data_IF_619802805083
#
_entry.id   IF_619802805083
#
_cell.length_a   1.000
_cell.length_b   1.000
_cell.length_c   1.000
_cell.angle_alpha   90.00
_cell.angle_beta   90.00
_cell.angle_gamma   90.00
#
_symmetry.space_group_name_H-M   'P 1'
#
loop_
_entity.id
_entity.type
_entity.pdbx_description
1 polymer ?
#
# COMPACT_ATOMS: atom_id res chain seq x y z
N UNK A 1 16.33 -5.04 -0.54
CA UNK A 1 16.30 -4.44 -1.90
C UNK A 1 15.83 -6.18 -2.54
N UNK A 2 14.75 -6.46 -3.86
CA UNK A 2 15.25 -7.74 -4.55
C UNK A 2 15.06 -7.35 -5.73
N UNK A 3 16.19 -7.34 -6.60
CA UNK A 3 16.29 -6.87 -8.22
C UNK A 3 17.34 -8.19 -8.88
N UNK A 4 16.81 -8.95 -10.02
CA UNK A 4 17.87 -9.50 -10.56
C UNK A 4 19.11 -8.59 -11.34
N UNK A 5 18.72 -7.60 -11.86
CA UNK A 5 19.64 -6.93 -12.65
C UNK A 5 20.47 -6.21 -11.96
N UNK A 6 21.79 -6.59 -12.07
CA UNK A 6 22.76 -6.35 -11.16
C UNK A 6 23.07 -4.19 -11.60
N UNK A 7 22.86 -3.80 -12.68
CA UNK A 7 23.01 -2.36 -12.74
C UNK A 7 22.17 -1.65 -12.16
N UNK A 8 20.72 -1.99 -12.11
CA UNK A 8 19.27 -1.56 -11.63
C UNK A 8 19.81 -1.94 -9.85
N UNK A 9 19.68 -3.29 -9.23
CA UNK A 9 20.42 -3.27 -8.19
C UNK A 9 21.57 -2.32 -7.56
N UNK A 10 22.65 -2.25 -7.94
CA UNK A 10 23.32 -1.65 -7.44
C UNK A 10 23.40 0.00 -7.50
N UNK A 11 22.53 0.94 -8.50
CA UNK A 11 22.29 2.15 -8.81
C UNK A 11 21.14 1.89 -7.77
N UNK A 12 20.40 1.57 -7.75
CA UNK A 12 19.45 1.21 -6.03
C UNK A 12 19.79 1.25 -4.62
N UNK A 13 20.21 0.47 -4.36
CA UNK A 13 21.40 -0.15 -3.21
C UNK A 13 22.32 1.17 -3.04
N UNK A 14 22.99 1.70 -3.93
CA UNK A 14 23.97 2.85 -3.65
C UNK A 14 23.36 4.11 -3.58
N UNK A 15 21.98 4.55 -4.00
CA UNK A 15 21.29 5.84 -3.77
C UNK A 15 20.52 5.56 -2.36
N UNK A 16 20.30 4.47 -1.98
CA UNK A 16 19.45 4.44 -0.76
C UNK A 16 20.59 4.46 0.91
N UNK A 17 21.38 3.75 0.14
CA UNK A 17 22.55 3.95 1.15
C UNK A 17 23.08 5.18 1.43
N UNK A 18 23.16 6.35 0.28
CA UNK A 18 23.43 7.93 0.08
C UNK A 18 22.60 8.64 1.13
N UNK A 19 20.98 8.56 1.02
CA UNK A 19 20.34 8.96 1.89
C UNK A 19 19.97 8.24 2.89
N UNK A 20 20.75 7.41 3.90
CA UNK A 20 21.38 6.70 4.61
C UNK A 20 20.26 5.40 5.07
N UNK A 21 20.20 4.77 4.37
CA UNK A 21 19.33 3.57 4.60
C UNK A 21 20.42 2.21 4.34
N UNK A 22 20.36 1.56 5.55
CA UNK A 22 20.87 0.00 5.52
C UNK A 22 20.18 -0.77 4.27
N UNK A 23 20.71 -1.14 3.51
CA UNK A 23 20.52 -1.71 2.77
C UNK A 23 21.01 -2.94 2.57
N UNK A 24 20.13 -4.12 2.43
CA UNK A 24 20.17 -5.83 2.35
C UNK A 24 20.02 -6.01 0.71
N UNK A 25 20.77 -6.60 0.31
CA UNK A 25 20.40 -6.84 -1.10
C UNK A 25 19.90 -8.42 -1.64
N UNK A 26 19.04 -8.79 -2.55
CA UNK A 26 19.09 -9.96 -2.84
C UNK A 26 18.55 -10.24 -4.64
N UNK A 27 18.82 -11.06 -5.78
CA UNK A 27 18.96 -11.14 -6.70
C UNK A 27 17.87 -12.23 -6.67
N UNK A 28 17.18 -12.95 -5.84
CA UNK A 28 16.26 -13.92 -5.95
C UNK A 28 14.98 -13.86 -4.98
N UNK A 29 14.08 -14.68 -5.21
CA UNK A 29 13.51 -15.14 -3.92
C UNK A 29 13.65 -16.11 -2.55
N UNK A 30 14.82 -17.02 -3.18
CA UNK A 30 14.94 -17.75 -2.20
C UNK A 30 16.11 -17.11 -1.56
N UNK A 31 16.81 -15.82 -2.20
CA UNK A 31 17.43 -15.57 -1.06
C UNK A 31 17.00 -14.00 -0.30
N UNK A 32 16.21 -13.56 -0.76
CA UNK A 32 15.15 -12.52 -0.39
C UNK A 32 14.25 -13.18 0.96
N UNK A 33 13.77 -14.60 0.66
CA UNK A 33 13.41 -15.33 1.78
C UNK A 33 14.42 -15.98 3.00
N UNK A 34 15.31 -16.01 2.63
CA UNK A 34 16.06 -16.00 3.70
C UNK A 34 16.74 -14.74 4.68
N UNK A 35 17.26 -13.70 3.68
CA UNK A 35 17.35 -12.73 4.44
C UNK A 35 16.32 -12.08 4.94
N UNK A 36 15.14 -11.91 4.46
CA UNK A 36 13.73 -11.28 5.81
C UNK A 36 13.76 -12.20 7.20
N UNK A 37 13.91 -13.82 6.59
CA UNK A 37 13.84 -15.02 7.85
C UNK A 37 15.12 -14.37 8.94
N UNK A 38 16.26 -14.17 8.22
CA UNK A 38 17.45 -13.47 9.10
C UNK A 38 17.38 -12.51 9.94
N UNK A 39 16.62 -11.15 9.40
CA UNK A 39 16.30 -9.78 10.06
C UNK A 39 15.13 -9.52 9.38
N UNK A 40 13.90 -9.58 10.23
CA UNK A 40 12.92 -8.43 9.24
C UNK A 40 13.63 -7.35 8.94
N UNK A 41 13.10 -6.73 7.50
CA UNK A 41 13.26 -5.25 7.35
C UNK A 41 12.35 -4.17 7.83
N UNK A 42 12.36 -3.08 7.86
CA UNK A 42 11.35 -2.10 7.82
C UNK A 42 10.99 -1.71 6.60
N UNK A 43 11.02 -2.03 5.47
CA UNK A 43 11.10 -2.29 3.62
C UNK A 43 11.20 -3.16 2.87
N UNK A 44 10.58 -3.21 1.89
CA UNK A 44 10.95 -4.05 1.10
C UNK A 44 10.74 -3.60 -0.77
N UNK A 45 12.37 -3.45 -1.55
CA UNK A 45 11.54 -3.42 -2.87
C UNK A 45 11.64 -4.35 -3.65
N UNK A 46 10.86 -4.88 -4.15
CA UNK A 46 10.23 -6.10 -5.08
C UNK A 46 10.77 -5.56 -6.31
N UNK A 47 11.30 -6.12 -7.22
CA UNK A 47 10.97 -6.52 -8.61
C UNK A 47 9.80 -7.58 -8.92
N UNK A 48 8.97 -7.47 -9.77
CA UNK A 48 7.84 -8.68 -9.98
C UNK A 48 8.72 -9.51 -11.02
N UNK A 49 9.74 -9.12 -11.77
CA UNK A 49 10.46 -10.77 -12.48
C UNK A 49 11.58 -11.18 -11.92
N UNK A 50 11.62 -11.85 -11.46
CA UNK A 50 12.79 -12.73 -10.80
C UNK A 50 13.07 -14.40 -11.36
N UNK A 51 14.26 -14.35 -11.07
CA UNK A 51 15.04 -15.66 -11.98
C UNK A 51 14.31 -17.35 -11.89
N UNK A 52 13.95 -17.02 -10.34
CA UNK A 52 13.32 -18.30 -9.49
C UNK A 52 11.76 -18.30 -9.04
N UNK A 53 11.06 -17.06 -9.84
CA UNK A 53 9.72 -16.77 -9.79
C UNK A 53 9.48 -15.55 -10.12
N UNK A 54 7.82 -14.95 -9.39
CA UNK A 54 7.34 -14.30 -9.30
C UNK A 54 7.03 -13.57 -8.02
N UNK A 55 7.41 -12.02 -7.86
CA UNK A 55 7.39 -10.83 -7.30
C UNK A 55 6.33 -10.74 -6.63
N UNK A 56 4.97 -10.76 -7.24
CA UNK A 56 3.90 -11.27 -7.20
C UNK A 56 3.15 -12.10 -5.75
N UNK A 57 3.80 -13.39 -6.16
CA UNK A 57 3.70 -14.01 -5.61
C UNK A 57 4.83 -14.23 -3.83
N UNK A 58 6.09 -13.67 -4.44
CA UNK A 58 6.61 -13.57 -3.19
C UNK A 58 6.03 -13.02 -1.76
N UNK A 59 5.59 -11.46 -2.83
CA UNK A 59 4.68 -10.42 -1.91
C UNK A 59 3.50 -11.02 -1.42
N UNK A 60 3.23 -12.32 -1.64
CA UNK A 60 1.92 -12.96 -0.92
C UNK A 60 2.27 -14.06 0.02
N UNK A 61 3.76 -14.17 -0.03
CA UNK A 61 4.18 -15.87 0.57
C UNK A 61 4.66 -14.74 1.79
N UNK A 62 5.52 -13.21 1.82
CA UNK A 62 5.58 -12.40 2.63
C UNK A 62 4.44 -11.67 3.48
N UNK A 63 3.41 -11.82 3.09
CA UNK A 63 1.83 -11.50 3.78
C UNK A 63 1.40 -12.68 4.12
N UNK A 64 1.12 -14.04 3.53
CA UNK A 64 0.67 -14.89 4.32
C UNK A 64 1.76 -15.28 5.38
N UNK A 65 3.01 -14.86 5.54
CA UNK A 65 3.82 -15.23 7.07
C UNK A 65 3.73 -14.00 7.18
N UNK A 66 2.77 -13.05 7.75
CA UNK A 66 2.35 -12.24 8.53
C UNK A 66 3.48 -10.69 8.63
N UNK A 67 4.01 -10.34 7.50
CA UNK A 67 4.72 -9.58 6.62
C UNK A 67 3.96 -8.43 7.02
N UNK A 68 4.35 -7.53 8.41
CA UNK A 68 3.81 -5.53 8.10
C UNK A 68 4.49 -4.57 7.40
N UNK A 69 5.76 -4.89 7.51
CA UNK A 69 6.60 -3.86 6.51
C UNK A 69 6.21 -3.44 5.52
N UNK A 70 6.17 -2.22 4.95
CA UNK A 70 6.04 -1.91 3.71
C UNK A 70 6.43 -2.67 2.31
N UNK A 71 5.79 -3.11 1.55
CA UNK A 71 6.32 -3.48 0.05
C UNK A 71 6.58 -2.75 -0.98
N UNK A 72 7.33 -1.90 -1.56
CA UNK A 72 7.02 -1.39 -2.76
C UNK A 72 7.96 -2.15 -4.07
N UNK A 73 6.84 -2.23 -4.86
CA UNK A 73 7.07 -3.02 -6.25
C UNK A 73 7.48 -2.24 -7.50
N UNK A 74 8.79 -2.92 -8.00
CA UNK A 74 9.61 -2.19 -9.13
C UNK A 74 8.53 -3.07 -10.32
N UNK A 75 8.15 -2.32 -11.51
CA UNK A 75 7.51 -2.74 -12.49
C UNK A 75 7.77 -2.36 -13.56
N UNK A 76 7.58 -3.02 -14.88
CA UNK A 76 8.38 -2.71 -16.16
C UNK A 76 6.61 -1.72 -16.61
N UNK A 77 7.05 -0.92 -17.90
CA UNK A 77 5.66 0.17 -17.92
C UNK A 77 4.61 -0.17 -18.49
N UNK A 78 4.42 -1.86 -18.92
CA UNK A 78 3.20 -2.26 -20.08
C UNK A 78 2.17 -3.18 -19.15
N UNK A 79 2.79 -3.40 -18.08
CA UNK A 79 0.91 -3.99 -17.27
C UNK A 79 0.32 -3.21 -16.36
N UNK A 80 -0.79 -2.68 -17.05
CA UNK A 80 -2.21 -2.28 -16.35
C UNK A 80 -2.30 -4.03 -15.61
N UNK A 81 -2.24 -4.48 -16.36
CA UNK A 81 -2.69 -6.20 -15.48
C UNK A 81 -1.59 -6.39 -14.29
N UNK A 82 -0.33 -6.17 -14.35
CA UNK A 82 0.93 -6.57 -13.35
C UNK A 82 0.48 -5.40 -11.98
N UNK A 83 0.33 -3.95 -12.43
CA UNK A 83 -0.23 -3.09 -11.40
C UNK A 83 -1.23 -3.70 -10.41
N UNK A 84 -2.44 -4.01 -10.89
CA UNK A 84 -4.06 -4.60 -10.95
C UNK A 84 -3.25 -6.20 -9.84
N UNK A 85 -2.49 -7.19 -10.33
CA UNK A 85 -2.05 -7.90 -9.67
C UNK A 85 -1.21 -7.97 -8.30
N UNK A 86 -0.40 -6.63 -8.71
CA UNK A 86 0.73 -6.36 -7.63
C UNK A 86 -0.17 -5.60 -6.25
N UNK A 87 -1.00 -4.85 -6.60
CA UNK A 87 -2.11 -4.47 -5.71
C UNK A 87 -2.95 -5.31 -5.18
N UNK A 88 -3.40 -6.51 -5.73
CA UNK A 88 -4.04 -7.46 -5.40
C UNK A 88 -3.35 -8.10 -4.40
N UNK A 89 -1.66 -8.50 -4.07
CA UNK A 89 -0.94 -9.28 -3.86
C UNK A 89 -0.57 -8.53 -2.09
N UNK A 90 -0.82 -7.55 -2.18
CA UNK A 90 -0.54 -6.55 -0.92
C UNK A 90 0.56 -5.62 -0.73
N UNK A 91 0.78 -5.54 -1.99
CA UNK A 91 1.95 -4.69 -2.13
C UNK A 91 1.19 -2.87 -1.88
N UNK A 92 1.97 -2.00 -1.15
CA UNK A 92 1.80 -1.08 -0.22
C UNK A 92 1.75 0.03 -1.52
N UNK A 93 2.92 -0.34 -2.68
CA UNK A 93 2.76 0.82 -3.85
C UNK A 93 3.76 0.44 -4.31
N UNK A 94 3.67 0.73 -6.14
CA UNK A 94 4.76 0.45 -7.35
C UNK A 94 5.16 1.64 -7.11
N UNK A 95 6.57 1.63 -8.52
CA UNK A 95 7.06 2.46 -8.72
C UNK A 95 7.55 1.83 -10.72
N UNK A 96 7.17 2.09 -11.55
CA UNK A 96 7.37 1.75 -13.14
C UNK A 96 8.62 2.49 -13.50
N UNK A 97 9.28 1.27 -14.05
CA UNK A 97 11.13 1.14 -14.61
C UNK A 97 10.47 1.89 -15.77
N UNK A 98 11.37 2.95 -16.74
CA UNK A 98 12.39 3.55 -15.48
C UNK A 98 11.86 4.35 -15.02
N UNK A 99 12.50 4.26 -13.66
CA UNK A 99 12.24 5.87 -12.59
C UNK A 99 12.99 6.54 -12.54
N UNK A 100 13.07 7.68 -11.72
CA UNK A 100 13.84 8.45 -11.09
C UNK A 100 14.47 7.86 -9.77
N UNK A 101 15.65 8.24 -9.54
CA UNK A 101 16.34 7.63 -7.94
C UNK A 101 15.71 8.93 -7.11
N UNK A 102 14.92 10.15 -7.36
CA UNK A 102 13.97 11.38 -6.65
C UNK A 102 12.82 10.33 -6.03
N UNK A 103 12.09 9.94 -7.05
CA UNK A 103 10.93 8.97 -7.03
C UNK A 103 10.80 8.20 -6.07
N UNK A 104 12.00 7.23 -6.50
CA UNK A 104 12.15 6.19 -5.45
C UNK A 104 12.04 6.39 -4.10
N UNK A 105 13.38 7.74 -3.54
CA UNK A 105 13.52 7.80 -2.44
C UNK A 105 12.34 8.67 -1.50
N UNK A 106 11.67 9.19 -2.38
CA UNK A 106 10.52 9.91 -1.80
C UNK A 106 9.08 9.01 -1.52
N UNK A 107 9.15 8.02 -2.11
CA UNK A 107 8.75 6.81 -2.34
C UNK A 107 8.33 5.59 -0.56
N UNK A 108 9.72 5.52 -1.15
CA UNK A 108 10.59 4.52 0.67
C UNK A 108 10.34 5.78 1.80
N UNK A 109 10.48 6.61 1.67
CA UNK A 109 10.27 7.48 3.09
C UNK A 109 8.71 7.69 3.29
N UNK A 110 8.10 7.96 2.63
CA UNK A 110 6.93 8.03 2.26
C UNK A 110 5.79 6.91 3.04
N UNK A 111 6.35 4.91 2.40
CA UNK A 111 6.26 4.53 3.53
C UNK A 111 6.80 4.19 4.27
N UNK A 112 7.66 4.49 4.95
CA UNK A 112 8.85 4.00 6.08
C UNK A 112 7.92 5.54 7.04
N UNK A 113 7.51 6.64 6.78
CA UNK A 113 6.72 7.00 7.53
C UNK A 113 5.56 7.06 8.22
N UNK A 114 4.83 6.43 7.08
CA UNK A 114 3.75 5.57 7.69
C UNK A 114 3.66 4.37 8.58
N UNK A 115 4.35 3.70 8.46
CA UNK A 115 4.81 2.71 9.22
C UNK A 115 5.54 2.83 10.49
N UNK A 116 5.66 4.37 10.83
CA UNK A 116 6.20 4.58 12.47
C UNK A 116 4.83 5.34 13.02
N UNK A 117 3.49 5.77 12.33
CA UNK A 117 2.75 6.24 12.86
C UNK A 117 2.19 6.01 14.67
N UNK A 118 2.31 6.72 15.51
CA UNK A 118 2.38 6.79 16.74
C UNK A 118 1.15 5.50 17.20
N UNK A 119 1.36 4.53 18.14
CA UNK A 119 1.13 3.66 19.28
C UNK A 119 -0.31 4.24 19.73
N UNK A 120 -0.67 5.35 19.94
CA UNK A 120 -1.31 5.93 20.81
C UNK A 120 -2.69 6.97 19.61
N UNK A 121 -3.18 6.75 18.30
CA UNK A 121 -4.05 7.57 17.55
C UNK A 121 -5.31 6.79 18.08
N UNK A 122 -6.49 7.84 18.37
CA UNK A 122 -7.88 6.99 18.77
C UNK A 122 -8.37 6.04 17.96
N UNK A 123 -9.19 5.47 18.55
CA UNK A 123 -10.23 4.97 17.77
C UNK A 123 -11.08 6.01 17.13
N UNK A 124 -10.93 5.34 15.59
CA UNK A 124 -11.99 6.24 14.80
C UNK A 124 -13.36 5.09 14.67
N UNK A 125 -14.42 5.46 15.09
CA UNK A 125 -15.77 5.16 15.05
C UNK A 125 -16.58 5.85 14.20
N UNK A 126 -17.28 4.52 12.77
CA UNK A 126 -18.51 5.52 11.70
C UNK A 126 -19.24 4.76 11.45
N UNK A 127 -20.88 4.76 11.31
CA UNK A 127 -21.88 3.40 11.11
C UNK A 127 -21.11 2.04 11.31
N UNK A 128 -20.75 1.63 12.51
CA UNK A 128 -20.81 0.40 12.48
C UNK A 128 -18.86 0.11 11.76
N UNK A 129 -18.24 0.63 11.65
CA UNK A 129 -17.23 0.94 11.97
C UNK A 129 -16.26 1.15 12.56
N UNK A 130 -15.19 0.00 12.72
CA UNK A 130 -14.10 0.64 13.81
C UNK A 130 -12.61 0.42 13.64
N UNK A 131 -12.21 1.11 13.48
CA UNK A 131 -10.85 1.08 13.49
C UNK A 131 -10.16 1.75 14.01
N UNK A 132 -8.49 0.91 14.68
CA UNK A 132 -7.74 0.41 15.66
C UNK A 132 -6.54 1.36 15.10
N UNK A 133 -5.83 2.30 14.88
CA UNK A 133 -4.69 2.87 14.10
C UNK A 133 -3.51 2.09 15.22
N UNK A 134 -3.70 1.71 15.64
CA UNK A 134 -2.76 1.43 16.79
C UNK A 134 -2.07 -0.10 16.43
N UNK A 135 -3.46 -1.35 16.72
CA UNK A 135 -3.25 -2.03 16.08
C UNK A 135 -3.22 -2.58 14.41
N UNK A 136 -3.65 -1.86 14.10
CA UNK A 136 -4.20 -1.76 12.32
C UNK A 136 -4.69 -2.86 12.32
N UNK A 137 -6.19 -2.54 12.88
CA UNK A 137 -7.23 -3.46 12.87
C UNK A 137 -8.65 -2.18 12.35
N UNK A 138 -9.42 -3.55 11.84
CA UNK A 138 -10.46 -2.66 11.29
C UNK A 138 -11.80 -4.00 11.30
N UNK A 139 -13.01 -2.89 11.77
CA UNK A 139 -13.93 -3.74 12.17
C UNK A 139 -15.35 -3.13 11.12
N UNK A 140 -16.38 -4.11 10.66
CA UNK A 140 -17.40 -3.71 10.46
C UNK A 140 -18.50 -4.74 11.67
N UNK A 141 -19.15 -3.61 11.92
CA UNK A 141 -19.79 -4.60 13.31
C UNK A 141 -18.35 -5.64 13.91
N UNK A 142 -19.14 -7.01 14.51
CA UNK A 142 -18.20 -7.60 14.78
C UNK A 142 -17.48 -8.36 14.31
N UNK A 143 -16.74 -7.89 12.66
CA UNK A 143 -16.46 -8.51 12.03
C UNK A 143 -15.30 -8.05 11.50
N UNK A 144 -13.99 -8.45 11.87
CA UNK A 144 -12.96 -8.13 11.32
C UNK A 144 -12.53 -7.78 9.89
N UNK A 145 -12.44 -6.89 9.41
CA UNK A 145 -11.73 -6.99 7.68
C UNK A 145 -10.48 -7.14 7.70
N UNK A 146 -10.06 -8.18 7.01
CA UNK A 146 -9.22 -8.61 5.80
C UNK A 146 -8.41 -7.15 4.97
N UNK A 147 -7.72 -5.93 5.77
CA UNK A 147 -7.42 -4.82 4.77
C UNK A 147 -6.13 -5.18 4.66
N UNK A 148 -5.94 -4.47 3.21
CA UNK A 148 -4.42 -4.30 3.12
C UNK A 148 -4.07 -3.62 3.32
N UNK A 149 -2.28 -2.90 3.61
CA UNK A 149 -1.85 -1.57 4.28
C UNK A 149 -2.97 -0.31 3.29
N UNK A 150 -2.84 -0.74 2.27
CA UNK A 150 -3.37 0.61 1.52
C UNK A 150 -4.99 1.14 2.26
N UNK A 151 -5.25 -0.40 1.89
CA UNK A 151 -7.16 -0.39 1.93
C UNK A 151 -6.81 0.39 3.59
N UNK A 152 -6.53 -0.19 4.70
CA UNK A 152 -6.54 0.16 5.39
C UNK A 152 -6.67 1.89 5.70
N UNK A 153 -4.96 2.63 5.18
CA UNK A 153 -5.00 3.54 4.97
C UNK A 153 -5.92 5.03 4.43
N UNK A 154 -6.78 4.27 3.52
CA UNK A 154 -7.48 4.76 3.00
C UNK A 154 -8.94 4.71 3.53
N UNK A 155 -9.25 3.85 4.31
CA UNK A 155 -10.49 3.61 5.36
C UNK A 155 -9.89 4.43 6.65
N UNK A 156 -8.97 4.87 7.05
CA UNK A 156 -8.85 5.59 8.29
C UNK A 156 -8.36 7.33 7.70
N UNK A 157 -8.26 7.42 6.55
CA UNK A 157 -8.59 8.46 5.97
C UNK A 157 -9.65 9.13 5.78
N UNK A 158 -10.73 8.27 5.02
CA UNK A 158 -12.10 8.58 5.33
C UNK A 158 -13.02 8.33 6.55
N UNK A 159 -12.48 8.24 7.48
CA UNK A 159 -13.05 7.48 8.99
C UNK A 159 -12.23 8.75 9.90
N UNK A 160 -11.39 9.61 9.36
CA UNK A 160 -11.29 10.71 9.66
C UNK A 160 -11.63 12.14 9.15
N UNK A 161 -12.48 12.20 7.84
CA UNK A 161 -13.19 13.27 7.49
C UNK A 161 -14.41 12.46 6.83
N UNK A 162 -15.32 12.01 8.11
CA UNK A 162 -16.90 11.60 7.72
C UNK A 162 -17.63 12.97 7.12
N UNK A 163 -18.33 12.38 6.25
CA UNK A 163 -19.57 13.09 5.50
C UNK A 163 -18.72 14.50 4.85
N UNK A 164 -17.21 14.61 4.41
CA UNK A 164 -16.54 15.29 3.84
C UNK A 164 -16.35 14.76 2.61
N UNK A 165 -16.85 15.85 1.29
CA UNK A 165 -16.04 15.20 -0.14
C UNK A 165 -14.84 15.25 -0.25
N UNK A 166 -14.08 14.42 -0.46
CA UNK A 166 -12.88 14.20 -0.63
C UNK A 166 -12.01 13.77 -1.93
N UNK A 167 -11.26 15.07 -2.63
CA UNK A 167 -11.03 14.80 -4.40
C UNK A 167 -10.08 14.04 -4.38
N UNK A 168 -10.30 13.26 -5.50
CA UNK A 168 -8.52 12.23 -5.87
C UNK A 168 -7.71 12.28 -5.22
N UNK A 169 -7.34 13.74 -5.80
CA UNK A 169 -6.02 14.47 -5.19
C UNK A 169 -5.60 14.87 -3.54
N UNK A 170 -7.06 14.79 -2.73
CA UNK A 170 -7.28 14.62 -1.05
C UNK A 170 -6.70 13.36 -0.93
N UNK A 171 -7.59 12.16 -1.36
CA UNK A 171 -7.28 11.17 -1.06
C UNK A 171 -5.96 10.29 -1.44
N UNK A 172 -4.90 10.91 -2.51
CA UNK A 172 -4.15 10.46 -3.08
C UNK A 172 -3.09 11.49 -1.57
N UNK A 173 -2.98 12.25 -1.64
CA UNK A 173 -2.10 13.61 -1.00
C UNK A 173 -2.37 12.41 0.75
N UNK A 174 -3.40 12.55 1.42
CA UNK A 174 -3.56 12.28 2.68
C UNK A 174 -3.31 11.03 2.95
N UNK A 175 -4.15 10.21 2.18
CA UNK A 175 -4.36 8.45 2.86
C UNK A 175 -2.99 7.86 2.59
N UNK A 176 -2.63 8.55 1.36
CA UNK A 176 -1.33 8.02 0.51
C UNK A 176 -0.08 8.45 0.82
N UNK A 177 -0.22 9.80 0.86
CA UNK A 177 1.03 11.03 0.96
C UNK A 177 1.52 11.37 -0.22
N UNK A 178 1.07 11.18 -1.44
CA UNK A 178 1.59 11.57 -3.01
C UNK A 178 1.65 12.98 -3.15
N UNK A 179 2.49 13.42 -3.86
CA UNK A 179 2.60 15.05 -4.11
C UNK A 179 1.47 14.93 -5.94
N UNK A 180 1.19 15.80 -5.89
CA UNK A 180 0.05 15.93 -6.78
C UNK A 180 0.43 15.70 -8.56
N UNK A 181 1.58 15.37 -8.47
CA UNK A 181 2.55 14.41 -9.65
C UNK A 181 1.91 12.88 -10.25
N UNK A 182 1.30 12.36 -9.25
CA UNK A 182 0.84 11.15 -9.84
C UNK A 182 -0.41 11.25 -10.36
N UNK A 183 -0.36 11.10 -11.60
CA UNK A 183 -1.74 10.41 -12.45
C UNK A 183 -1.71 9.14 -12.43
N UNK A 184 -2.98 8.93 -11.88
CA UNK A 184 -3.09 7.33 -11.17
C UNK A 184 -4.54 6.79 -10.83
N UNK A 185 -5.20 5.96 -11.84
CA UNK A 185 -6.04 5.62 -10.93
C UNK A 185 -6.28 4.73 -9.95
N UNK A 186 -5.41 4.77 -8.97
CA UNK A 186 -5.49 3.89 -8.04
C UNK A 186 -6.46 3.91 -7.06
N UNK A 187 -6.61 5.18 -6.56
CA UNK A 187 -8.04 5.87 -6.06
C UNK A 187 -9.27 5.33 -6.03
N UNK A 188 -9.45 4.65 -7.37
CA UNK A 188 -10.67 4.23 -8.04
C UNK A 188 -10.91 2.88 -7.61
N UNK A 189 -9.76 1.75 -8.07
CA UNK A 189 -8.96 0.47 -8.13
C UNK A 189 -9.27 0.39 -6.44
N UNK A 190 -8.52 0.83 -5.56
CA UNK A 190 -8.85 0.75 -3.56
C UNK A 190 -9.96 1.27 -3.33
N UNK A 191 -10.89 2.09 -3.72
CA UNK A 191 -12.19 2.10 -3.30
C UNK A 191 -13.06 0.88 -4.07
N UNK A 192 -12.91 0.70 -5.05
CA UNK A 192 -13.50 -0.69 -5.30
C UNK A 192 -13.49 -2.17 -4.46
N UNK A 193 -12.15 -2.29 -4.35
CA UNK A 193 -11.74 -2.93 -3.18
C UNK A 193 -12.36 -3.00 -2.08
N UNK A 194 -11.95 -2.01 -1.37
CA UNK A 194 -12.89 -1.91 0.11
C UNK A 194 -14.00 -1.54 -0.38
N UNK A 195 -14.83 -1.10 -0.83
CA UNK A 195 -16.80 -1.42 -0.89
C UNK A 195 -16.43 -2.78 -1.17
N UNK A 196 -16.03 -3.58 -1.89
CA UNK A 196 -16.46 -4.89 -1.36
C UNK A 196 -15.71 -5.99 -0.28
N UNK A 197 -15.13 -5.29 0.40
CA UNK A 197 -15.32 -6.01 2.13
C UNK A 197 -15.83 -5.34 2.80
N UNK A 198 -16.25 -4.49 2.91
CA UNK A 198 -17.02 -2.94 3.71
C UNK A 198 -18.36 -3.83 3.46
N UNK A 199 -19.28 -4.33 2.33
CA UNK A 199 -20.10 -4.63 1.87
C UNK A 199 -20.43 -6.40 1.41
N UNK A 200 -19.11 -7.14 2.29
CA UNK A 200 -19.10 -8.71 1.71
C UNK A 200 -20.61 -9.20 2.33
N UNK A 201 -20.90 -9.01 3.10
CA UNK A 201 -22.02 -10.14 4.13
C UNK A 201 -23.27 -8.96 4.00
N UNK A 202 -23.68 -8.14 2.64
CA UNK A 202 -24.84 -7.19 2.42
C UNK A 202 -25.34 -6.23 3.31
N UNK A 203 -23.75 -5.42 3.70
CA UNK A 203 -23.88 -4.37 4.60
C UNK A 203 -24.08 -2.95 3.49
N UNK A 204 -24.79 -2.24 4.38
CA UNK A 204 -25.25 -0.74 3.24
C UNK A 204 -23.89 0.14 2.82
N UNK A 205 -23.92 0.49 2.17
CA UNK A 205 -22.69 1.10 1.22
C UNK A 205 -22.77 2.61 2.15
N UNK A 206 -21.26 2.81 2.54
CA UNK A 206 -21.13 4.06 2.98
C UNK A 206 -19.82 4.70 2.40
N UNK A 207 -18.68 3.97 1.27
CA UNK A 207 -18.33 5.45 0.55
C UNK A 207 -19.19 5.61 -0.48
N UNK A 208 -19.47 6.58 -1.05
CA UNK A 208 -20.15 6.80 -2.15
C UNK A 208 -19.23 7.85 -2.69
N UNK A 209 -19.61 7.92 -4.15
CA UNK A 209 -19.15 8.46 -5.24
C UNK A 209 -19.88 9.54 -5.78
N UNK A 210 -19.06 10.77 -5.56
CA UNK A 210 -19.72 12.17 -5.59
C UNK A 210 -18.97 12.27 -7.24
N UNK A 211 -19.72 12.52 -8.34
CA UNK A 211 -19.56 12.46 -9.67
C UNK A 211 -18.73 13.29 -9.89
N UNK A 212 -17.42 13.32 -10.53
CA UNK A 212 -17.21 14.55 -11.13
C UNK A 212 -16.16 15.29 -9.88
N UNK A 213 -16.13 14.86 -8.86
CA UNK A 213 -15.42 15.49 -7.54
C UNK A 213 -14.21 14.80 -6.82
N UNK A 214 -15.14 13.78 -6.64
CA UNK A 214 -14.59 12.63 -5.40
C UNK A 214 -15.72 11.64 -4.82
N UNK A 215 -15.39 11.47 -3.65
CA UNK A 215 -15.47 10.39 -2.72
C UNK A 215 -16.16 10.69 -1.24
N UNK A 216 -16.71 10.32 -1.14
CA UNK A 216 -17.42 10.62 0.80
C UNK A 216 -17.84 9.26 1.63
N UNK A 217 -17.31 9.24 3.01
CA UNK A 217 -17.88 8.57 4.23
C UNK A 217 -19.37 9.09 4.31
N UNK A 218 -20.50 7.99 4.16
CA UNK A 218 -21.73 8.72 4.72
C UNK A 218 -22.43 8.07 4.52
N UNK A 219 -23.69 7.79 5.41
CA UNK A 219 -24.72 6.90 5.63
C UNK A 219 -25.68 6.98 4.34
N UNK A 220 -26.53 5.97 4.08
CA UNK A 220 -27.37 6.36 2.97
C UNK A 220 -28.61 7.32 3.41
N UNK A 221 -28.76 8.42 3.17
CA UNK A 221 -30.09 9.12 3.42
C UNK A 221 -31.12 9.16 2.95
N UNK A 222 -31.75 8.32 4.11
CA UNK A 222 -33.56 7.96 3.77
C UNK A 222 -33.30 9.39 3.26
#
# INVERSE_FOLDING_TARGET
>A
MVEDDPQVRSMVVRTLRYEGFEVVSANDVATAMAAVRHAPPDAVLLDLLLPDGDGVELCRRLRAGGARYPILMLTARDALSDRIRGLESGADDYVVKPFSTTELVARVRALLRRARSPKEAPLLRFAGLVLDSAGREAFRGDRLLELTRREFDLLAFFMAHPRSVLSRADVLTGAWGYGAVVETNAVEVYVGYLRRKLEEHGEPRLIWTVRGVGYVLREETT
#
